data_IF_077948403930
#
_entry.id   IF_077948403930
#
_cell.length_a   1.000
_cell.length_b   1.000
_cell.length_c   1.000
_cell.angle_alpha   90.00
_cell.angle_beta   90.00
_cell.angle_gamma   90.00
#
_symmetry.space_group_name_H-M   'P 1'
#
loop_
_entity.id
_entity.type
_entity.pdbx_description
1 polymer ?
#
# COMPACT_ATOMS: atom_id res chain seq x y z
N UNK A 1 -18.39 15.24 -20.84
CA UNK A 1 -18.91 14.71 -19.51
C UNK A 1 -18.92 13.41 -18.97
N UNK A 2 -18.02 13.11 -18.25
CA UNK A 2 -18.00 11.50 -17.58
C UNK A 2 -19.15 11.27 -17.26
N UNK A 3 -20.08 10.36 -17.84
CA UNK A 3 -21.60 9.99 -17.12
C UNK A 3 -21.34 9.29 -15.61
N UNK A 4 -20.77 9.25 -14.13
CA UNK A 4 -21.11 8.97 -13.38
C UNK A 4 -22.29 8.44 -13.12
N UNK A 5 -21.97 7.42 -12.33
CA UNK A 5 -23.34 6.86 -11.85
C UNK A 5 -24.23 7.67 -11.17
N UNK A 6 -25.48 7.65 -11.52
CA UNK A 6 -26.68 8.63 -10.91
C UNK A 6 -26.28 8.55 -9.30
N UNK A 7 -26.14 7.08 -8.60
CA UNK A 7 -26.19 7.20 -7.11
C UNK A 7 -24.72 8.53 -6.87
N UNK A 8 -23.80 8.39 -7.93
CA UNK A 8 -22.54 9.08 -7.14
C UNK A 8 -22.59 10.37 -7.76
N UNK A 9 -23.40 10.79 -8.30
CA UNK A 9 -23.73 12.39 -8.79
C UNK A 9 -25.02 12.25 -7.36
N UNK A 10 -25.51 11.53 -7.16
CA UNK A 10 -26.69 11.72 -5.77
C UNK A 10 -25.72 12.37 -4.55
N UNK A 11 -24.48 11.23 -4.50
CA UNK A 11 -23.42 11.59 -3.50
C UNK A 11 -23.10 12.75 -3.38
N UNK A 12 -22.39 13.72 -4.70
CA UNK A 12 -21.95 14.55 -4.70
C UNK A 12 -22.43 15.99 -4.57
N UNK A 13 -23.63 15.51 -5.12
CA UNK A 13 -25.32 16.63 -4.55
C UNK A 13 -25.16 16.74 -3.20
N UNK A 14 -24.82 15.71 -2.21
CA UNK A 14 -25.37 15.86 -1.03
C UNK A 14 -24.38 15.99 -0.05
N UNK A 15 -23.16 16.57 -0.92
CA UNK A 15 -21.61 17.06 -0.42
C UNK A 15 -20.77 15.90 0.26
N UNK A 16 -21.11 14.94 -0.37
CA UNK A 16 -19.95 13.68 0.09
C UNK A 16 -19.00 13.95 -1.17
N UNK A 17 -17.58 14.55 -0.44
CA UNK A 17 -15.88 14.52 -1.14
C UNK A 17 -15.95 13.35 -2.13
N UNK A 18 -15.85 13.59 -3.46
CA UNK A 18 -15.57 12.87 -4.68
C UNK A 18 -14.41 12.20 -4.25
N UNK A 19 -13.68 12.76 -3.54
CA UNK A 19 -11.84 12.09 -2.88
C UNK A 19 -12.48 10.54 -2.12
N UNK A 20 -13.24 10.69 -1.09
CA UNK A 20 -13.86 9.83 -0.25
C UNK A 20 -14.53 8.43 -1.49
N UNK A 21 -15.14 9.08 -2.09
CA UNK A 21 -16.39 7.90 -3.13
C UNK A 21 -15.50 7.02 -3.48
N UNK A 22 -14.11 7.42 -4.40
CA UNK A 22 -13.05 6.87 -4.83
C UNK A 22 -12.22 5.95 -4.04
N UNK A 23 -11.82 6.93 -2.99
CA UNK A 23 -11.23 5.88 -1.95
C UNK A 23 -11.86 4.68 -1.53
N UNK A 24 -13.14 4.43 -1.05
CA UNK A 24 -14.43 3.52 -0.86
C UNK A 24 -14.63 2.43 -1.84
N UNK A 25 -14.34 3.12 -2.59
CA UNK A 25 -14.67 2.03 -3.90
C UNK A 25 -13.62 1.41 -4.92
N UNK A 26 -12.46 1.85 -4.86
CA UNK A 26 -11.25 1.24 -5.22
C UNK A 26 -10.46 0.97 -4.11
N UNK A 27 -10.98 0.73 -2.47
CA UNK A 27 -10.47 -0.05 -1.47
C UNK A 27 -10.61 -1.93 -1.65
N UNK A 28 -11.89 -2.13 -2.30
CA UNK A 28 -11.92 -3.34 -2.74
C UNK A 28 -11.48 -3.96 -3.56
N UNK A 29 -11.04 -3.21 -4.68
CA UNK A 29 -10.13 -3.11 -6.03
C UNK A 29 -8.68 -4.37 -5.52
N UNK A 30 -8.34 -2.72 -4.60
CA UNK A 30 -6.59 -2.68 -3.99
C UNK A 30 -6.72 -4.33 -3.60
N UNK A 31 -7.76 -4.58 -2.38
CA UNK A 31 -7.37 -5.82 -1.82
C UNK A 31 -7.53 -6.84 -2.49
N UNK A 32 -8.41 -6.81 -3.17
CA UNK A 32 -8.24 -8.11 -4.42
C UNK A 32 -6.93 -7.91 -5.24
N UNK A 33 -6.61 -7.16 -5.80
CA UNK A 33 -5.19 -7.06 -6.01
C UNK A 33 -4.27 -7.96 -5.41
N UNK A 34 -4.01 -7.30 -4.37
CA UNK A 34 -3.24 -8.01 -2.97
C UNK A 34 -3.43 -9.63 -2.67
N UNK A 35 -4.50 -10.06 -2.70
CA UNK A 35 -5.08 -11.07 -2.78
C UNK A 35 -4.68 -12.02 -4.11
N UNK A 36 -4.60 -11.62 -5.22
CA UNK A 36 -4.08 -11.89 -5.97
C UNK A 36 -2.82 -12.25 -6.64
N UNK A 37 -1.63 -11.01 -6.02
CA UNK A 37 -0.70 -11.67 -6.02
C UNK A 37 0.31 -11.97 -5.07
N UNK A 38 -0.72 -12.15 -4.00
CA UNK A 38 -0.71 -13.34 -2.51
C UNK A 38 -0.41 -14.36 -2.94
N UNK A 39 -1.65 -14.80 -3.43
CA UNK A 39 -1.83 -16.59 -3.79
C UNK A 39 -1.60 -16.79 -4.93
N UNK A 40 -1.52 -15.75 -6.15
CA UNK A 40 -0.47 -16.63 -7.55
C UNK A 40 0.61 -16.42 -7.36
N UNK A 41 1.25 -15.07 -7.33
CA UNK A 41 2.57 -15.35 -7.12
C UNK A 41 3.62 -16.02 -5.68
N UNK A 42 2.96 -15.84 -4.75
CA UNK A 42 3.17 -16.25 -3.27
C UNK A 42 4.49 -15.63 -2.35
N UNK A 43 3.77 -13.87 -2.87
CA UNK A 43 4.83 -12.88 -2.57
C UNK A 43 4.37 -12.95 -1.00
N UNK A 44 5.01 -12.83 0.30
CA UNK A 44 5.06 -12.94 1.49
C UNK A 44 5.14 -11.13 2.13
N UNK A 45 3.95 -10.30 2.34
CA UNK A 45 4.06 -8.87 2.84
C UNK A 45 3.28 -8.74 4.24
N UNK A 46 3.13 -7.94 4.77
CA UNK A 46 2.56 -7.41 6.21
C UNK A 46 1.20 -7.72 6.48
N UNK A 47 0.21 -8.76 5.74
CA UNK A 47 -0.99 -9.09 6.36
C UNK A 47 -0.91 -8.41 4.60
N UNK A 48 -2.48 -8.57 4.77
CA UNK A 48 -3.18 -7.96 2.84
C UNK A 48 -3.44 -6.23 3.59
N UNK A 49 -3.84 -6.37 4.73
CA UNK A 49 -4.30 -4.65 4.86
C UNK A 49 -3.17 -3.92 4.62
N UNK A 50 -1.85 -3.86 5.12
CA UNK A 50 -0.74 -3.25 4.80
C UNK A 50 -0.53 -3.00 3.34
N UNK A 51 -0.18 -4.14 2.70
CA UNK A 51 0.05 -3.51 1.59
C UNK A 51 -1.33 -3.14 0.73
N UNK A 52 -2.46 -3.08 1.08
CA UNK A 52 -3.63 -2.11 0.66
C UNK A 52 -3.31 -1.00 0.68
N UNK A 53 -3.75 -0.61 1.62
CA UNK A 53 -3.24 0.55 2.54
C UNK A 53 -2.14 1.79 2.03
N UNK A 54 -1.05 1.66 2.16
CA UNK A 54 0.38 1.43 1.28
C UNK A 54 0.11 1.66 -0.20
N UNK A 55 -0.80 0.95 -0.64
CA UNK A 55 -1.09 1.09 -2.60
C UNK A 55 -2.04 2.16 -2.68
N UNK A 56 -2.89 2.38 -1.68
CA UNK A 56 -3.65 3.74 -1.87
C UNK A 56 -3.38 4.82 -1.39
N UNK A 57 -2.64 4.93 -0.03
CA UNK A 57 -1.35 5.86 -0.10
C UNK A 57 -0.77 6.67 -1.17
N UNK A 58 0.26 5.74 -1.67
CA UNK A 58 0.92 5.82 -3.14
C UNK A 58 0.04 5.79 -4.65
N UNK A 59 -1.58 6.15 -4.66
CA UNK A 59 -2.30 6.21 -5.46
C UNK A 59 -2.31 7.54 -5.24
N UNK A 60 -2.75 7.87 -4.02
CA UNK A 60 -2.93 9.52 -4.06
C UNK A 60 -2.16 10.52 -3.55
N UNK A 61 -0.67 9.86 -3.21
CA UNK A 61 0.19 10.49 -3.44
C UNK A 61 0.44 11.06 -4.81
N UNK A 62 0.88 9.83 -5.51
CA UNK A 62 1.02 10.15 -7.29
C UNK A 62 0.02 10.32 -7.75
N UNK A 63 -0.73 10.81 -7.68
CA UNK A 63 -2.36 10.95 -7.73
C UNK A 63 -2.20 12.13 -9.47
N UNK A 64 -1.48 13.30 -9.94
CA UNK A 64 -1.04 14.12 -10.54
C UNK A 64 -0.25 13.96 -11.58
N UNK A 65 0.85 13.13 -11.31
CA UNK A 65 2.08 12.81 -12.30
C UNK A 65 2.35 11.55 -11.88
N UNK A 66 2.50 10.88 -12.74
CA UNK A 66 2.94 9.09 -12.77
C UNK A 66 4.50 8.93 -11.85
N UNK A 67 5.28 10.51 -12.61
CA UNK A 67 6.32 10.65 -11.84
C UNK A 67 6.54 10.76 -10.14
N UNK A 68 5.75 11.22 -9.35
CA UNK A 68 5.38 11.61 -8.34
C UNK A 68 5.35 10.65 -7.41
N UNK A 69 5.30 9.16 -7.85
CA UNK A 69 5.39 7.78 -7.25
C UNK A 69 6.84 7.80 -6.36
N UNK A 70 8.07 8.52 -6.79
CA UNK A 70 9.04 8.61 -6.17
C UNK A 70 8.93 9.28 -5.02
N UNK A 71 8.00 9.92 -4.45
CA UNK A 71 7.62 10.55 -3.53
C UNK A 71 7.09 9.85 -2.56
N UNK A 72 6.15 8.72 -2.52
CA UNK A 72 5.49 8.23 -1.97
C UNK A 72 6.15 7.15 -1.18
N UNK A 73 7.39 6.39 -2.54
CA UNK A 73 8.31 5.39 -1.99
C UNK A 73 9.78 5.72 -1.77
N UNK A 74 10.54 7.55 -1.32
CA UNK A 74 10.88 8.06 -0.75
C UNK A 74 10.40 7.94 0.79
N UNK A 75 9.62 8.65 0.86
CA UNK A 75 8.73 8.90 2.34
C UNK A 75 8.12 7.75 3.05
N UNK A 76 8.10 6.12 2.03
CA UNK A 76 7.78 4.85 2.44
C UNK A 76 9.49 4.20 2.99
N UNK A 77 10.46 4.84 1.89
CA UNK A 77 11.91 4.14 2.57
C UNK A 77 12.34 5.20 3.67
N UNK A 78 12.58 6.19 3.56
CA UNK A 78 12.75 7.27 5.37
C UNK A 78 11.99 6.42 6.30
N UNK A 79 10.76 6.50 6.30
CA UNK A 79 10.08 6.04 7.45
C UNK A 79 10.48 4.84 7.81
N UNK A 80 11.25 3.48 7.13
CA UNK A 80 11.04 2.36 7.65
C UNK A 80 12.78 2.36 8.08
N UNK A 81 13.68 3.23 7.02
CA UNK A 81 14.89 3.28 7.45
C UNK A 81 15.41 4.40 9.18
N UNK A 82 14.58 5.44 9.54
CA UNK A 82 14.70 5.65 10.42
C UNK A 82 13.95 4.83 12.05
N UNK A 83 12.59 3.97 11.57
CA UNK A 83 12.12 3.20 12.55
C UNK A 83 13.25 1.93 12.76
N UNK A 84 13.89 1.71 11.74
CA UNK A 84 15.15 0.58 12.16
C UNK A 84 16.31 0.84 12.94
N UNK A 85 16.50 2.79 12.30
CA UNK A 85 18.29 3.08 13.08
C UNK A 85 17.30 3.17 14.94
N UNK A 86 16.40 3.95 14.64
CA UNK A 86 15.69 4.23 16.03
C UNK A 86 15.74 2.50 17.46
N UNK A 87 15.14 1.70 16.45
CA UNK A 87 14.84 0.14 17.11
C UNK A 87 16.47 0.31 17.87
N UNK A 88 17.50 0.43 16.92
CA UNK A 88 18.63 0.04 17.97
C UNK A 88 18.84 0.92 19.20
N UNK A 89 18.74 2.30 18.64
CA UNK A 89 19.00 3.67 19.75
C UNK A 89 17.72 2.75 20.97
N UNK A 90 16.71 2.99 20.73
CA UNK A 90 16.19 2.46 21.66
C UNK A 90 16.12 0.90 22.74
N UNK A 91 16.82 0.05 22.40
CA UNK A 91 17.36 -1.42 22.08
C UNK A 91 17.80 -1.14 23.76
N UNK A 92 18.79 -0.12 24.06
CA UNK A 92 19.80 0.02 25.35
C UNK A 92 18.86 0.36 26.53
N UNK A 93 17.48 1.27 26.16
CA UNK A 93 16.81 1.72 27.04
C UNK A 93 16.25 0.67 27.58
N UNK A 94 15.94 -0.76 27.42
CA UNK A 94 15.37 -1.59 28.72
C UNK A 94 13.74 -1.01 28.73
N UNK A 95 13.42 -0.75 27.65
CA UNK A 95 11.84 -0.15 27.93
C UNK A 95 10.68 -0.95 27.69
N UNK A 96 9.38 -1.28 27.95
CA UNK A 96 8.33 -1.98 27.71
C UNK A 96 7.74 -1.42 25.95
N UNK A 97 7.04 -2.52 25.66
CA UNK A 97 6.72 -2.84 23.84
C UNK A 97 6.03 -1.39 23.58
N UNK A 98 4.84 -1.14 24.39
CA UNK A 98 4.19 0.44 23.87
C UNK A 98 4.97 1.45 24.21
N UNK A 99 5.56 2.12 25.28
CA UNK A 99 6.78 2.97 25.42
C UNK A 99 7.61 3.25 24.15
N UNK A 100 8.25 1.93 23.85
CA UNK A 100 8.81 1.73 22.99
C UNK A 100 8.59 2.27 21.14
N UNK A 101 7.55 1.51 21.24
CA UNK A 101 6.28 1.44 19.65
C UNK A 101 5.86 3.47 19.68
N UNK A 102 5.36 4.05 20.72
CA UNK A 102 5.47 5.60 20.95
C UNK A 102 6.36 6.05 20.42
N UNK A 103 7.50 6.22 21.25
CA UNK A 103 8.24 6.92 21.01
C UNK A 103 9.07 6.48 19.42
N UNK A 104 9.19 5.57 19.03
CA UNK A 104 9.20 5.29 17.84
C UNK A 104 8.59 6.17 16.41
N UNK A 105 7.19 5.74 16.57
CA UNK A 105 6.51 6.63 15.87
C UNK A 105 6.27 8.77 15.94
N UNK A 106 6.57 8.66 17.27
CA UNK A 106 6.94 9.93 16.88
C UNK A 106 8.07 10.43 16.32
N UNK A 107 9.45 9.99 16.27
CA UNK A 107 10.60 10.11 16.32
C UNK A 107 10.21 9.99 14.42
N UNK A 108 9.87 9.09 13.89
CA UNK A 108 8.96 8.56 12.51
C UNK A 108 8.68 9.87 12.05
N UNK A 109 7.34 10.34 12.34
CA UNK A 109 6.92 11.53 12.25
C UNK A 109 7.59 12.86 12.22
N UNK A 110 8.05 12.51 13.12
CA UNK A 110 8.92 14.17 13.31
C UNK A 110 10.26 14.09 11.93
N UNK A 111 10.50 12.84 11.76
CA UNK A 111 11.79 12.98 10.60
C UNK A 111 10.74 13.24 9.32
N UNK A 112 9.83 12.88 9.03
CA UNK A 112 8.67 13.20 7.84
C UNK A 112 8.53 14.35 7.81
N UNK A 113 8.38 15.31 8.73
CA UNK A 113 7.99 16.84 8.74
C UNK A 113 9.17 17.23 8.58
N UNK A 114 10.27 17.06 8.99
CA UNK A 114 12.09 17.91 8.47
C UNK A 114 12.18 17.13 7.20
N UNK A 115 11.26 16.08 6.45
CA UNK A 115 11.74 15.70 5.47
C UNK A 115 10.41 16.35 4.06
N UNK A 116 9.50 16.66 5.05
CA UNK A 116 8.82 17.64 4.15
C UNK A 116 8.73 19.14 4.01
N UNK A 117 9.95 19.53 5.20
CA UNK A 117 10.57 21.24 5.21
C UNK A 117 11.77 21.24 4.00
N UNK A 118 12.00 20.10 4.68
CA UNK A 118 13.73 20.25 3.56
C UNK A 118 13.07 19.98 2.03
N UNK A 119 12.09 18.99 1.60
CA UNK A 119 11.59 18.95 -0.13
C UNK A 119 10.74 20.86 -0.25
N UNK A 120 10.05 21.17 0.73
CA UNK A 120 9.76 22.12 0.37
C UNK A 120 10.72 23.37 0.16
N UNK A 121 11.77 23.67 0.81
CA UNK A 121 13.61 24.43 0.62
C UNK A 121 13.27 24.10 -0.97
N UNK A 122 13.73 22.86 -1.44
CA UNK A 122 14.24 22.61 -2.15
C UNK A 122 13.37 22.85 -3.79
N UNK A 123 12.33 23.45 -3.38
CA UNK A 123 11.04 23.85 -4.36
C UNK A 123 10.58 22.39 -5.11
N UNK A 124 10.44 21.35 -4.09
CA UNK A 124 9.90 20.23 -4.67
C UNK A 124 8.67 19.88 -4.27
N UNK A 125 8.09 21.09 -5.30
CA UNK A 125 6.07 21.04 -5.23
C UNK A 125 5.59 19.69 -5.12
N UNK A 126 5.68 18.75 -5.42
CA UNK A 126 5.28 17.23 -5.52
C UNK A 126 5.14 16.68 -3.99
N UNK A 127 6.23 16.89 -3.01
CA UNK A 127 6.34 17.23 -1.02
C UNK A 127 5.48 17.71 -0.79
N UNK A 128 5.18 18.62 -1.30
CA UNK A 128 4.33 19.78 -0.86
C UNK A 128 2.86 19.70 -1.15
N UNK A 129 2.50 19.40 -1.82
CA UNK A 129 1.10 19.00 -2.85
C UNK A 129 0.30 17.48 -1.96
N UNK A 130 1.33 16.42 -1.40
CA UNK A 130 1.08 15.07 -0.70
C UNK A 130 -0.16 15.58 -0.06
N UNK A 131 -0.99 14.99 0.12
CA UNK A 131 -1.99 14.52 1.32
C UNK A 131 -1.60 13.90 2.46
N UNK A 132 -1.60 14.81 3.89
CA UNK A 132 -1.60 14.30 5.02
C UNK A 132 -1.62 12.99 5.48
N UNK A 133 -2.88 12.32 4.87
CA UNK A 133 -3.80 11.35 5.26
C UNK A 133 -2.97 9.92 4.76
N UNK A 134 -2.56 9.83 3.71
CA UNK A 134 -1.71 9.16 3.29
C UNK A 134 -0.27 8.85 3.77
N UNK A 135 0.56 10.17 4.02
CA UNK A 135 1.79 10.00 4.56
C UNK A 135 1.64 9.42 6.37
N UNK A 136 0.41 9.67 6.77
CA UNK A 136 0.25 9.35 8.08
C UNK A 136 0.22 7.53 7.88
N UNK A 137 -0.93 7.25 6.98
CA UNK A 137 -0.72 5.59 6.48
C UNK A 137 0.65 5.16 6.78
N UNK A 138 2.11 5.90 5.76
CA UNK A 138 3.07 5.02 5.87
C UNK A 138 4.09 4.84 7.16
N UNK A 139 3.57 6.02 7.92
CA UNK A 139 3.94 5.86 9.10
C UNK A 139 3.37 5.06 9.83
N UNK A 140 2.26 4.55 10.01
CA UNK A 140 1.65 3.73 10.45
C UNK A 140 2.24 2.63 10.53
N UNK A 141 2.90 2.28 9.22
CA UNK A 141 3.50 1.10 8.87
C UNK A 141 4.69 0.28 10.18
N UNK A 142 5.33 1.58 10.40
CA UNK A 142 6.61 0.97 11.25
C UNK A 142 6.27 0.66 12.54
N UNK A 143 4.77 0.37 13.21
CA UNK A 143 4.40 -0.25 14.14
C UNK A 143 4.44 -1.44 13.75
N UNK A 144 4.20 -2.17 12.49
CA UNK A 144 4.07 -3.41 12.43
C UNK A 144 5.89 -3.76 11.38
N UNK A 145 6.26 -3.19 11.61
CA UNK A 145 7.78 -3.10 10.80
C UNK A 145 8.38 -3.23 11.91
N UNK A 146 8.04 -2.58 13.31
CA UNK A 146 8.60 -3.35 14.88
C UNK A 146 8.88 -4.15 15.32
N UNK A 147 7.48 -4.98 15.10
CA UNK A 147 6.93 -5.92 15.64
C UNK A 147 7.30 -6.99 15.17
N UNK A 148 7.57 -6.96 13.79
CA UNK A 148 8.13 -7.94 12.71
C UNK A 148 9.33 -8.36 13.44
N UNK A 149 10.52 -7.32 13.37
CA UNK A 149 11.92 -7.13 13.42
C UNK A 149 11.89 -7.52 14.94
N UNK A 150 11.19 -7.33 15.62
CA UNK A 150 10.99 -8.04 17.05
C UNK A 150 11.02 -9.66 16.93
N UNK A 151 9.98 -10.15 16.39
CA UNK A 151 9.41 -11.39 16.68
C UNK A 151 10.37 -12.18 15.57
N UNK A 152 10.80 -11.60 14.38
CA UNK A 152 11.16 -12.57 13.39
C UNK A 152 12.66 -12.21 12.79
N UNK A 153 12.95 -10.56 13.58
CA UNK A 153 14.45 -10.34 13.13
C UNK A 153 14.21 -9.57 12.35
N UNK A 154 15.67 -8.70 12.01
CA UNK A 154 15.78 -7.48 11.02
C UNK A 154 15.81 -7.96 9.37
N UNK A 155 16.46 -9.26 9.33
CA UNK A 155 16.25 -9.58 7.82
C UNK A 155 15.01 -10.36 7.47
N UNK A 156 13.97 -10.22 8.06
CA UNK A 156 12.65 -11.36 7.82
C UNK A 156 11.70 -10.02 7.82
N UNK A 157 11.90 -8.42 8.11
CA UNK A 157 10.76 -7.48 8.57
C UNK A 157 11.54 -6.89 6.80
N UNK A 158 13.02 -6.74 7.03
CA UNK A 158 13.09 -6.26 5.26
C UNK A 158 12.99 -6.89 4.21
N UNK A 159 12.84 -8.34 4.22
CA UNK A 159 12.47 -8.59 2.81
C UNK A 159 10.84 -8.34 3.34
N UNK A 160 10.29 -8.44 4.79
CA UNK A 160 8.66 -8.07 4.14
C UNK A 160 8.61 -6.82 4.06
N UNK A 161 9.08 -5.78 4.10
CA UNK A 161 8.97 -4.27 3.91
C UNK A 161 9.32 -4.65 2.01
N UNK A 162 10.46 -4.96 1.79
CA UNK A 162 10.31 -4.75 0.15
C UNK A 162 9.12 -5.37 -0.69
N UNK A 163 9.06 -6.82 -0.01
CA UNK A 163 7.65 -7.54 -0.38
C UNK A 163 6.77 -6.67 -0.49
N UNK A 164 6.32 -5.96 0.57
CA UNK A 164 4.84 -4.75 0.75
C UNK A 164 4.91 -3.88 -0.55
N UNK A 165 6.26 -3.17 -0.47
CA UNK A 165 6.63 -2.21 -1.26
C UNK A 165 6.42 -2.78 -2.68
N UNK A 166 7.28 -3.74 -3.04
CA UNK A 166 6.64 -4.21 -4.56
C UNK A 166 5.38 -4.71 -4.76
N UNK A 167 4.31 -5.36 -3.86
CA UNK A 167 2.72 -5.60 -4.35
C UNK A 167 1.94 -3.79 -4.35
N UNK A 168 2.51 -3.16 -3.40
CA UNK A 168 2.41 -1.51 -3.52
C UNK A 168 2.60 -0.45 -4.91
N UNK A 169 3.49 -1.00 -4.93
CA UNK A 169 4.11 -0.33 -6.27
C UNK A 169 3.28 -1.14 -7.60
N UNK A 170 3.16 -2.37 -7.70
CA UNK A 170 2.07 -2.91 -8.68
C UNK A 170 0.40 -2.77 -8.80
N UNK A 171 0.37 -2.17 -7.39
CA UNK A 171 -1.05 -1.92 -6.96
C UNK A 171 -1.36 -1.03 -7.48
N UNK A 172 -0.19 0.19 -7.10
CA UNK A 172 -0.28 1.67 -7.92
C UNK A 172 -0.01 1.94 -9.16
N UNK A 173 0.54 0.85 -10.32
CA UNK A 173 0.44 0.53 -11.76
C UNK A 173 -0.70 0.10 -12.25
N UNK A 174 -1.99 -0.63 -11.52
CA UNK A 174 -2.80 -1.06 -12.02
C UNK A 174 -3.93 0.19 -11.73
N UNK A 175 -3.69 0.75 -10.41
CA UNK A 175 -5.05 1.70 -10.20
C UNK A 175 -4.69 3.20 -10.56
N UNK A 176 -3.85 3.45 -10.64
CA UNK A 176 -3.30 5.12 -10.52
C UNK A 176 -3.97 5.63 -11.85
N UNK A 177 -4.89 6.63 -12.07
CA UNK A 177 -5.32 7.30 -12.86
C UNK A 177 -5.07 7.89 -13.91
N UNK A 178 -3.43 7.84 -13.91
CA UNK A 178 -2.16 8.29 -14.91
C UNK A 178 -1.35 7.78 -15.48
N UNK A 179 -2.09 5.91 -15.32
CA UNK A 179 -1.98 4.82 -16.37
C UNK A 179 -3.07 4.83 -16.86
N UNK A 180 -2.52 4.16 -18.38
CA UNK A 180 -4.13 4.04 -19.42
C UNK A 180 -4.64 2.54 -18.80
N UNK A 181 -4.52 1.83 -18.03
CA UNK A 181 -5.31 0.59 -17.16
C UNK A 181 -6.13 1.20 -16.07
N UNK A 182 -5.28 2.30 -15.52
CA UNK A 182 -5.87 2.78 -14.22
C UNK A 182 -6.94 3.86 -14.35
N UNK A 183 -6.93 4.75 -15.25
CA UNK A 183 -8.14 5.44 -16.06
C UNK A 183 -9.14 4.43 -16.03
N UNK A 184 -9.12 3.32 -16.77
CA UNK A 184 -10.17 2.57 -17.11
C UNK A 184 -10.80 1.86 -15.93
N UNK A 185 -10.03 1.39 -15.05
CA UNK A 185 -10.52 1.26 -13.87
C UNK A 185 -11.06 1.84 -12.72
N UNK A 186 -10.78 2.67 -12.82
CA UNK A 186 -10.81 4.07 -12.17
C UNK A 186 -12.74 4.49 -12.51
N UNK A 187 -12.26 5.05 -13.92
CA UNK A 187 -13.95 4.89 -14.65
C UNK A 187 -14.72 3.93 -14.65
N UNK A 188 -14.34 2.97 -14.61
CA UNK A 188 -15.05 1.77 -14.43
C UNK A 188 -15.89 1.75 -13.40
N UNK A 189 -15.15 1.77 -12.14
CA UNK A 189 -15.57 1.70 -10.95
C UNK A 189 -16.25 3.03 -10.52
N UNK A 190 -16.31 4.16 -11.08
CA UNK A 190 -17.30 5.61 -10.68
C UNK A 190 -18.78 4.87 -11.74
N UNK A 191 -18.26 4.36 -13.32
CA UNK A 191 -19.64 4.61 -14.05
C UNK A 191 -20.62 3.35 -13.34
N UNK A 192 -19.73 2.50 -12.87
CA UNK A 192 -20.57 1.22 -12.64
C UNK A 192 -20.56 0.74 -10.75
N UNK A 193 -20.95 1.93 -9.85
CA UNK A 193 -20.21 1.24 -8.67
C UNK A 193 -20.87 -0.32 -8.05
N UNK A 194 -22.02 -0.79 -8.27
CA UNK A 194 -22.21 -1.77 -7.98
C UNK A 194 -21.90 -3.33 -8.50
N UNK A 195 -21.69 -2.97 -10.34
CA UNK A 195 -20.84 -4.06 -10.39
C UNK A 195 -19.77 -4.57 -10.05
N UNK A 196 -18.96 -3.49 -9.55
CA UNK A 196 -17.44 -3.58 -9.16
C UNK A 196 -17.78 -4.20 -7.18
N UNK A 197 -18.72 -3.49 -6.51
CA UNK A 197 -19.07 -4.03 -5.54
C UNK A 197 -19.59 -5.60 -4.89
N UNK A 198 -20.12 -6.40 -5.99
CA UNK A 198 -20.74 -7.61 -6.31
C UNK A 198 -20.03 -8.55 -7.04
N UNK A 199 -18.80 -7.79 -7.83
CA UNK A 199 -17.60 -8.85 -8.73
C UNK A 199 -16.63 -8.99 -8.08
N UNK A 200 -16.58 -8.16 -6.76
CA UNK A 200 -14.95 -8.02 -6.22
C UNK A 200 -15.21 -9.57 -5.22
N UNK A 201 -16.17 -9.45 -4.15
CA UNK A 201 -16.58 -10.28 -3.45
C UNK A 201 -16.45 -11.51 -3.94
N UNK A 202 -17.12 -11.40 -5.15
CA UNK A 202 -17.70 -13.15 -5.94
C UNK A 202 -15.82 -13.57 -6.53
N UNK A 203 -14.85 -12.53 -7.00
CA UNK A 203 -13.79 -13.34 -7.16
C UNK A 203 -13.00 -13.45 -6.25
N UNK A 204 -13.36 -12.40 -4.77
CA UNK A 204 -12.47 -13.43 -3.71
C UNK A 204 -12.78 -14.55 -3.36
N UNK A 205 -14.35 -14.89 -3.44
CA UNK A 205 -15.06 -16.15 -2.95
C UNK A 205 -14.17 -17.49 -4.12
N UNK A 206 -14.05 -17.10 -5.33
CA UNK A 206 -13.35 -18.45 -6.72
C UNK A 206 -11.88 -18.63 -5.71
N UNK A 207 -11.97 -17.43 -5.65
CA UNK A 207 -9.72 -17.12 -5.15
C UNK A 207 -9.54 -17.87 -3.58
N UNK A 208 -10.39 -18.19 -2.39
CA UNK A 208 -10.89 -18.66 -1.55
C UNK A 208 -10.87 -20.17 -1.34
N UNK A 209 -11.20 -20.48 -2.71
CA UNK A 209 -11.37 -22.39 -3.76
C UNK A 209 -10.29 -22.69 -3.77
N UNK A 210 -9.31 -21.86 -4.72
CA UNK A 210 -8.32 -21.90 -5.47
C UNK A 210 -7.04 -22.80 -4.67
N UNK A 211 -6.85 -23.92 -5.06
CA UNK A 211 -6.01 -24.78 -4.53
C UNK A 211 -4.61 -24.82 -4.81
N UNK A 212 -4.68 -24.10 -6.20
CA UNK A 212 -3.41 -24.35 -7.23
C UNK A 212 -2.10 -23.99 -6.62
N UNK A 213 -1.00 -24.55 -7.01
CA UNK A 213 0.62 -24.15 -6.60
C UNK A 213 0.78 -22.35 -6.42
N UNK A 214 1.52 -21.74 -6.05
CA UNK A 214 1.69 -21.03 -6.30
C UNK A 214 2.92 -20.46 -7.24
N UNK A 215 2.94 -19.69 -7.98
CA UNK A 215 4.46 -19.45 -9.25
C UNK A 215 5.68 -19.59 -8.39
N UNK A 216 5.38 -19.08 -7.11
CA UNK A 216 6.70 -19.11 -6.24
C UNK A 216 7.10 -20.88 -6.34
N UNK A 217 6.30 -21.26 -5.84
CA UNK A 217 6.41 -23.26 -5.36
C UNK A 217 6.72 -23.79 -7.23
N UNK A 218 6.00 -23.52 -7.98
CA UNK A 218 6.58 -23.83 -9.49
C UNK A 218 8.23 -23.79 -9.72
N UNK A 219 8.63 -22.16 -9.54
CA UNK A 219 9.52 -22.01 -9.44
C UNK A 219 10.94 -22.79 -8.49
N UNK A 220 10.22 -22.94 -6.96
CA UNK A 220 11.30 -23.59 -6.03
C UNK A 220 10.78 -25.12 -6.46
N UNK A 221 10.07 -25.74 -7.03
CA UNK A 221 9.78 -27.33 -7.39
C UNK A 221 10.25 -27.57 -8.78
N UNK A 222 10.55 -27.15 -9.67
CA UNK A 222 11.00 -27.10 -11.14
C UNK A 222 11.79 -28.10 -11.08
N UNK A 223 12.73 -28.58 -10.61
CA UNK A 223 14.03 -28.96 -10.25
C UNK A 223 13.13 -31.26 -10.22
N UNK A 224 12.51 -30.75 -9.10
CA UNK A 224 11.66 -32.11 -8.92
C UNK A 224 10.29 -32.65 -9.58
N UNK A 225 10.19 -31.88 -10.02
CA UNK A 225 8.84 -31.85 -11.06
C UNK A 225 9.63 -32.49 -12.47
N UNK A 226 10.43 -31.54 -12.97
CA UNK A 226 11.39 -32.18 -13.86
C UNK A 226 11.79 -33.46 -13.31
N UNK A 227 11.85 -34.42 -12.36
CA UNK A 227 12.52 -35.73 -11.94
C UNK A 227 11.23 -36.76 -12.28
N UNK A 228 10.14 -36.07 -12.49
CA UNK A 228 8.83 -37.32 -12.57
C UNK A 228 8.02 -37.28 -13.69
N UNK A 229 8.68 -36.58 -14.59
CA UNK A 229 8.28 -37.18 -16.14
C UNK A 229 9.33 -38.00 -16.79
#
# INVERSE_FOLDING_TARGET
MNEYSPIINTLLDQGVSGDTIILLLLFPVVVTIVVILRQFVGIKAFGIYTPSIITLAFVFIARERWFDIKYAVTIYVIVLFVGMVMRYVLKRFRLLYLPRVAINLSVVSFSVLVTLAVAGYFDRTGFAAAPIFPILVIITLVEKFVTVQIEKGNRTAIILAIETLFIALIGYTVLSPTTPVGTYITTFTLTHPFIVLLIIPLINLFMGKWTGLRLSEYYRFRDVIKKIQ
#
